data_IF_288429921036
#
_entry.id   IF_288429921036
#
_cell.length_a   1.000
_cell.length_b   1.000
_cell.length_c   1.000
_cell.angle_alpha   90.00
_cell.angle_beta   90.00
_cell.angle_gamma   90.00
#
_symmetry.space_group_name_H-M   'P 1'
#
loop_
_entity.id
_entity.type
_entity.pdbx_description
1 polymer ?
#
# COMPACT_ATOMS: atom_id res chain seq x y z
N UNK A 1 31.75 -29.88 -18.34
CA UNK A 1 31.84 -28.98 -16.90
C UNK A 1 31.80 -27.94 -18.15
N UNK A 2 30.68 -27.36 -17.87
CA UNK A 2 30.55 -25.68 -18.56
C UNK A 2 30.25 -25.15 -17.38
N UNK A 3 30.97 -23.83 -16.53
CA UNK A 3 30.00 -23.13 -15.94
C UNK A 3 29.69 -22.02 -16.01
N UNK A 4 28.47 -22.00 -15.65
CA UNK A 4 27.15 -21.21 -16.12
C UNK A 4 27.93 -19.42 -15.31
N UNK A 5 28.32 -18.75 -16.28
CA UNK A 5 28.65 -17.44 -15.24
C UNK A 5 27.11 -16.82 -15.03
N UNK A 6 27.03 -16.95 -13.27
CA UNK A 6 25.76 -15.65 -13.35
C UNK A 6 26.49 -14.57 -13.44
N UNK A 7 25.50 -14.01 -14.32
CA UNK A 7 25.76 -11.85 -14.64
C UNK A 7 25.10 -11.85 -13.31
N UNK A 8 25.93 -10.99 -12.24
CA UNK A 8 25.75 -10.17 -11.16
C UNK A 8 24.93 -8.98 -12.26
N UNK A 9 23.33 -9.02 -12.20
CA UNK A 9 22.98 -7.25 -12.88
C UNK A 9 23.18 -6.30 -12.14
N UNK A 10 24.35 -5.49 -11.22
CA UNK A 10 24.42 -4.21 -10.65
C UNK A 10 23.05 -3.76 -11.22
N UNK A 11 22.09 -3.94 -10.46
CA UNK A 11 20.93 -2.93 -10.57
C UNK A 11 21.15 -1.54 -10.20
N UNK A 12 20.45 -0.67 -11.72
CA UNK A 12 20.60 0.85 -11.39
C UNK A 12 20.30 0.94 -10.32
N UNK A 13 20.82 2.48 -9.80
CA UNK A 13 20.62 2.91 -8.10
C UNK A 13 19.32 3.64 -8.79
N UNK A 14 19.40 3.68 -10.16
CA UNK A 14 17.90 4.45 -10.39
C UNK A 14 16.74 3.67 -10.67
N UNK A 15 16.84 2.29 -10.02
CA UNK A 15 16.14 1.45 -10.53
C UNK A 15 15.48 1.07 -8.94
N UNK A 16 14.09 1.88 -8.89
CA UNK A 16 13.42 0.94 -7.12
C UNK A 16 12.48 0.19 -7.71
N UNK A 17 12.60 -1.14 -7.05
CA UNK A 17 11.76 -2.14 -7.26
C UNK A 17 10.23 -1.83 -6.31
N UNK A 18 9.18 -1.97 -7.10
CA UNK A 18 7.94 -2.23 -6.30
C UNK A 18 7.86 -2.50 -4.91
N UNK A 19 8.44 -3.16 -4.16
CA UNK A 19 8.43 -3.97 -3.12
C UNK A 19 9.64 -2.95 -2.06
N UNK A 20 10.87 -2.59 -2.47
CA UNK A 20 11.22 -1.84 -1.94
C UNK A 20 10.65 -0.48 -2.18
N UNK A 21 9.57 0.21 -2.84
CA UNK A 21 8.99 1.55 -2.68
C UNK A 21 7.87 1.25 -1.11
N UNK A 22 7.38 -0.39 -1.43
CA UNK A 22 6.50 -0.12 -0.06
C UNK A 22 7.25 -0.17 0.83
N UNK A 23 8.08 -0.64 1.31
CA UNK A 23 9.05 -0.90 2.50
C UNK A 23 9.99 0.57 2.83
N UNK A 24 10.28 1.26 2.31
CA UNK A 24 10.34 2.83 2.25
C UNK A 24 9.45 3.46 2.66
N UNK A 25 7.83 3.04 2.80
CA UNK A 25 6.70 3.72 2.88
C UNK A 25 6.56 3.45 4.52
N UNK A 26 7.19 2.11 5.07
CA UNK A 26 6.68 1.34 6.69
C UNK A 26 7.60 3.01 7.63
N UNK A 27 6.39 3.17 8.45
CA UNK A 27 6.16 3.81 9.39
C UNK A 27 5.46 5.98 8.51
N UNK A 28 5.01 5.56 7.11
CA UNK A 28 4.50 6.85 6.76
C UNK A 28 3.25 6.50 6.43
N UNK A 29 2.28 7.75 6.32
CA UNK A 29 1.61 8.09 5.79
C UNK A 29 0.94 7.45 4.05
N UNK A 30 0.33 6.43 3.67
CA UNK A 30 -0.07 5.87 2.85
C UNK A 30 -1.50 5.87 2.64
N UNK A 31 -1.85 5.94 1.19
CA UNK A 31 -3.26 5.81 0.63
C UNK A 31 -3.24 4.70 -0.24
N UNK A 32 -4.25 3.43 0.12
CA UNK A 32 -4.60 2.57 -0.55
C UNK A 32 -5.68 2.57 -1.18
N UNK A 33 -6.29 2.31 -2.75
CA UNK A 33 -7.26 2.00 -3.35
C UNK A 33 -7.74 0.75 -3.42
N UNK A 34 -8.48 0.30 -3.33
CA UNK A 34 -9.40 -1.19 -3.13
C UNK A 34 -10.27 -1.34 -4.20
N UNK A 35 -10.25 -2.60 -4.88
CA UNK A 35 -10.88 -2.57 -5.45
C UNK A 35 -12.85 -2.49 -6.04
N UNK A 36 -13.32 -2.42 -4.88
CA UNK A 36 -14.80 -2.08 -4.43
C UNK A 36 -15.05 -0.67 -3.70
N UNK A 37 -14.53 0.39 -4.55
CA UNK A 37 -15.14 1.91 -4.38
C UNK A 37 -14.64 2.23 -3.20
N UNK A 38 -14.05 1.51 -2.36
CA UNK A 38 -12.99 1.53 -0.65
C UNK A 38 -11.87 2.20 -1.36
N UNK A 39 -11.23 2.99 -0.08
CA UNK A 39 -10.17 3.61 -0.21
C UNK A 39 -9.55 3.65 1.37
N UNK A 40 -8.66 3.31 1.96
CA UNK A 40 -7.96 3.31 2.96
C UNK A 40 -6.67 4.29 3.12
N UNK A 41 -6.85 5.19 4.21
CA UNK A 41 -5.59 5.97 4.89
C UNK A 41 -4.93 5.92 6.12
N UNK A 42 -3.83 5.35 6.34
CA UNK A 42 -3.48 4.35 7.30
C UNK A 42 -1.99 5.00 7.27
N UNK A 43 -1.04 4.68 8.45
CA UNK A 43 0.37 4.61 8.69
C UNK A 43 0.88 3.43 8.30
N UNK A 44 1.83 2.91 7.54
CA UNK A 44 2.02 1.43 6.93
C UNK A 44 2.97 1.04 8.26
N UNK A 45 2.19 -0.04 9.11
CA UNK A 45 3.34 -0.55 9.86
C UNK A 45 4.03 -1.75 9.53
N UNK A 46 3.64 -2.49 8.08
CA UNK A 46 4.50 -3.43 8.05
C UNK A 46 3.99 -3.90 6.57
N UNK A 47 4.04 -4.83 5.90
CA UNK A 47 3.61 -5.55 4.95
C UNK A 47 4.27 -6.93 4.77
N UNK A 48 3.42 -8.31 3.78
CA UNK A 48 3.96 -9.49 3.69
C UNK A 48 4.33 -9.57 2.38
N UNK A 49 4.74 -10.72 2.13
CA UNK A 49 5.18 -11.17 0.41
C UNK A 49 3.69 -10.86 -0.64
N UNK A 50 2.72 -11.29 0.35
CA UNK A 50 1.46 -10.86 -0.68
C UNK A 50 0.65 -9.67 -0.44
N UNK A 51 1.28 -8.87 0.06
CA UNK A 51 1.25 -7.51 0.33
C UNK A 51 -0.68 -7.20 1.21
N UNK A 52 -0.26 -8.60 2.07
CA UNK A 52 -1.07 -7.82 3.49
C UNK A 52 -0.65 -6.88 4.02
N UNK A 53 -1.16 -6.08 4.18
CA UNK A 53 -0.85 -4.69 5.52
C UNK A 53 -1.14 -4.32 6.71
N UNK A 54 -0.46 -4.03 7.92
CA UNK A 54 -0.77 -3.73 9.10
C UNK A 54 -1.05 -2.02 8.75
N UNK A 55 -2.05 -1.45 8.91
CA UNK A 55 -2.19 0.35 9.39
C UNK A 55 -2.49 0.19 10.14
N UNK A 56 -1.81 1.37 10.81
CA UNK A 56 -2.69 2.18 12.15
C UNK A 56 -2.75 3.44 11.83
N UNK A 57 -3.70 4.17 12.97
CA UNK A 57 -4.34 5.76 12.54
C UNK A 57 -5.47 5.62 11.36
N UNK A 58 -6.10 4.49 10.61
CA UNK A 58 -7.15 4.54 9.83
C UNK A 58 -8.17 4.98 9.81
N UNK A 59 -8.18 6.17 8.52
CA UNK A 59 -9.60 6.45 8.18
C UNK A 59 -9.99 5.87 6.43
N UNK A 60 -10.77 5.01 6.79
CA UNK A 60 -11.52 4.14 5.66
C UNK A 60 -12.66 5.38 4.98
N UNK A 61 -12.41 4.98 3.67
CA UNK A 61 -13.48 5.72 2.79
C UNK A 61 -14.44 5.35 1.60
N UNK A 62 -15.38 4.88 2.00
CA UNK A 62 -16.42 3.71 0.98
C UNK A 62 -17.79 4.60 0.15
N UNK A 63 -17.43 4.21 -0.92
CA UNK A 63 -18.80 5.28 -1.47
C UNK A 63 -19.92 3.69 -1.74
N UNK A 64 -20.97 4.58 -0.87
CA UNK A 64 -21.86 4.20 -1.06
C UNK A 64 -23.45 4.54 -1.60
N UNK A 65 -24.30 3.83 -1.68
CA UNK A 65 -25.47 4.09 -2.67
C UNK A 65 -26.33 5.56 -1.82
N UNK A 66 -25.66 5.78 -0.74
CA UNK A 66 -26.28 6.99 0.25
C UNK A 66 -25.63 7.99 -0.10
N UNK A 67 -23.98 7.72 -0.43
CA UNK A 67 -23.02 8.88 -0.13
C UNK A 67 -21.66 8.33 0.50
N UNK A 68 -21.08 8.89 1.02
CA UNK A 68 -19.37 8.58 1.00
C UNK A 68 -19.45 8.57 3.05
N UNK A 69 -19.42 7.08 3.40
CA UNK A 69 -19.02 6.90 4.46
C UNK A 69 -17.80 7.05 4.54
N UNK A 70 -17.47 7.40 6.25
CA UNK A 70 -16.12 7.52 6.78
C UNK A 70 -16.05 7.17 7.44
N UNK A 71 -14.87 5.73 7.93
CA UNK A 71 -14.88 4.92 9.44
C UNK A 71 -13.38 5.60 9.82
N UNK A 72 -13.19 5.57 10.95
CA UNK A 72 -11.81 5.77 11.49
C UNK A 72 -11.80 4.35 12.57
N UNK A 73 -10.35 3.59 12.16
CA UNK A 73 -10.03 2.53 13.07
C UNK A 73 -8.88 2.70 13.42
N UNK A 74 -8.67 1.99 14.70
CA UNK A 74 -7.11 2.36 15.31
C UNK A 74 -6.08 1.59 14.62
N UNK A 75 -6.51 -0.18 14.27
CA UNK A 75 -5.35 -0.41 13.68
C UNK A 75 -6.25 -1.68 12.93
N UNK A 76 -5.68 -2.02 11.97
CA UNK A 76 -6.18 -3.04 10.73
C UNK A 76 -5.16 -3.97 10.29
N UNK A 77 -5.76 -4.95 9.72
CA UNK A 77 -5.10 -5.91 8.61
C UNK A 77 -5.71 -5.92 7.56
N UNK A 78 -5.20 -5.29 6.75
CA UNK A 78 -5.50 -5.07 5.59
C UNK A 78 -5.17 -6.10 4.17
N UNK A 79 -6.02 -6.96 3.73
CA UNK A 79 -5.90 -8.21 2.77
C UNK A 79 -5.26 -7.64 1.46
N UNK A 80 -4.73 -8.18 1.03
CA UNK A 80 -3.61 -7.79 -0.45
C UNK A 80 -4.29 -8.24 -1.98
N UNK A 81 -5.15 -9.29 -1.91
CA UNK A 81 -5.75 -9.73 -2.91
C UNK A 81 -6.52 -8.35 -3.29
N UNK A 82 -6.98 -7.68 -2.66
CA UNK A 82 -8.25 -6.41 -2.95
C UNK A 82 -7.57 -5.33 -3.41
N UNK A 83 -6.28 -4.77 -2.85
CA UNK A 83 -5.66 -3.82 -3.22
C UNK A 83 -4.76 -3.75 -4.97
N UNK A 84 -5.53 -2.13 -4.89
CA UNK A 84 -5.43 -1.96 -6.61
C UNK A 84 -4.54 -0.98 -7.03
N UNK A 85 -3.84 0.11 -5.67
CA UNK A 85 -2.74 1.11 -5.84
C UNK A 85 -2.36 1.19 -4.76
N UNK A 86 -1.29 1.64 -4.43
CA UNK A 86 -0.84 2.28 -3.01
C UNK A 86 -0.18 3.76 -3.68
N UNK A 87 -0.07 4.46 -2.79
CA UNK A 87 0.11 6.29 -2.96
C UNK A 87 0.74 6.32 -1.81
N UNK A 88 1.91 6.63 -1.99
CA UNK A 88 3.00 7.16 -1.13
C UNK A 88 2.58 8.56 -0.31
N UNK A 89 2.35 8.93 1.06
CA UNK A 89 1.86 10.36 1.54
C UNK A 89 0.90 10.92 1.19
N UNK A 90 0.17 9.51 0.69
CA UNK A 90 -1.61 10.33 0.17
C UNK A 90 -2.35 10.52 1.21
N UNK A 91 -3.16 11.82 1.19
CA UNK A 91 -4.08 11.91 2.40
C UNK A 91 -5.51 11.53 1.72
N UNK A 92 -5.66 10.71 0.89
CA UNK A 92 -7.15 10.22 0.69
C UNK A 92 -7.78 11.41 -0.22
N UNK A 93 -8.91 10.65 -1.01
CA UNK A 93 -10.22 11.84 -1.46
C UNK A 93 -10.41 12.94 -0.64
N UNK A 94 -10.29 14.27 -1.50
CA UNK A 94 -10.79 15.20 -1.15
C UNK A 94 -12.31 15.16 -0.66
N UNK A 95 -12.67 16.00 0.74
CA UNK A 95 -14.17 15.97 0.88
C UNK A 95 -14.55 17.41 0.53
N UNK A 96 -15.07 17.23 -0.52
CA UNK A 96 -16.47 18.48 -0.66
C UNK A 96 -17.60 18.78 0.13
#
# INVERSE_FOLDING_TARGET
>A
MAASMQGTTLANPSQLLPLELVDKCIGSRIHIIMRNDKEIVGTLLGFDDFVNMVLEDVTEFEITSDGRRITKLDQILLNGNNITMLVPGGEGPTVD
#
